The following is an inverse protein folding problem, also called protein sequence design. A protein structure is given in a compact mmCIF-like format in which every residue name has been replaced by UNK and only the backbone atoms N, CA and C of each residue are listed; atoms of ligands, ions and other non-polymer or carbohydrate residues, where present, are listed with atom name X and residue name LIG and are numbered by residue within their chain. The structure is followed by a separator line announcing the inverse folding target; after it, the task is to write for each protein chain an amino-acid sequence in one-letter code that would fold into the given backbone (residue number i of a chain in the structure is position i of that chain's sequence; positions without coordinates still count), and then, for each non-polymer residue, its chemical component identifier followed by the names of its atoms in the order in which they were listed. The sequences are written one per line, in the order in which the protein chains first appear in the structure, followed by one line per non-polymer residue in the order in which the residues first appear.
data_IF_067304108917
#
_entry.id   IF_067304108917
#
_cell.length_a   1.000
_cell.length_b   1.000
_cell.length_c   1.000
_cell.angle_alpha   90.00
_cell.angle_beta   90.00
_cell.angle_gamma   90.00
#
_symmetry.space_group_name_H-M   'P 1'
#
loop_
_entity.id
_entity.type
_entity.pdbx_description
1 polymer ?
#
# COMPACT_ATOMS: atom_id res chain seq x y z
N UNK A 1 -4.70 -52.94 -10.30
CA UNK A 1 -4.00 -52.38 -8.66
C UNK A 1 -3.32 -51.30 -9.23
N UNK A 2 -1.85 -50.98 -9.62
CA UNK A 2 -1.38 -49.75 -9.63
C UNK A 2 -2.36 -48.40 -9.59
N UNK A 3 -3.13 -49.03 -10.90
CA UNK A 3 -4.26 -47.55 -11.24
C UNK A 3 -4.86 -47.35 -10.47
N UNK A 4 -5.82 -48.49 -9.73
CA UNK A 4 -6.45 -48.49 -8.67
C UNK A 4 -6.33 -47.55 -7.45
N UNK A 5 -4.81 -48.06 -7.57
CA UNK A 5 -4.76 -47.36 -5.74
C UNK A 5 -4.24 -46.12 -6.36
N UNK A 6 -4.10 -45.66 -7.65
CA UNK A 6 -3.77 -44.15 -8.16
C UNK A 6 -4.84 -43.38 -8.10
N UNK A 7 -6.62 -44.16 -8.57
CA UNK A 7 -7.99 -43.16 -8.38
C UNK A 7 -8.05 -43.19 -7.27
N UNK A 8 -7.58 -43.94 -6.35
CA UNK A 8 -8.07 -44.20 -4.61
C UNK A 8 -7.23 -43.04 -4.10
N UNK A 9 -6.66 -42.44 -3.96
CA UNK A 9 -5.26 -41.52 -3.55
C UNK A 9 -6.04 -40.20 -4.37
N UNK A 10 -6.10 -40.25 -5.57
CA UNK A 10 -6.95 -39.07 -6.16
C UNK A 10 -8.17 -38.95 -5.79
N UNK A 11 -8.75 -39.74 -5.59
CA UNK A 11 -10.67 -39.70 -4.82
C UNK A 11 -10.32 -38.78 -3.19
N UNK A 12 -9.55 -39.66 -2.66
CA UNK A 12 -9.40 -39.00 -1.22
C UNK A 12 -8.87 -38.16 -1.00
N UNK A 13 -7.80 -37.44 -2.27
CA UNK A 13 -7.51 -35.84 -1.74
C UNK A 13 -8.96 -35.19 -2.52
N UNK A 14 -9.27 -35.43 -3.30
CA UNK A 14 -10.66 -34.40 -3.79
C UNK A 14 -11.70 -34.50 -2.62
N UNK A 15 -12.18 -35.68 -2.20
CA UNK A 15 -13.04 -35.92 -0.95
C UNK A 15 -12.26 -34.94 -0.02
N UNK A 16 -11.34 -35.05 0.85
CA UNK A 16 -10.48 -33.77 1.73
C UNK A 16 -10.78 -32.60 1.50
N UNK A 17 -10.08 -32.00 0.01
CA UNK A 17 -10.80 -30.73 -0.08
C UNK A 17 -12.54 -30.12 -0.34
N UNK A 18 -13.31 -31.32 -0.94
CA UNK A 18 -14.73 -30.85 -0.49
C UNK A 18 -14.86 -30.47 1.00
N UNK A 19 -14.44 -31.49 1.76
CA UNK A 19 -15.38 -31.49 3.04
C UNK A 19 -14.19 -29.86 3.78
N UNK A 20 -13.42 -29.72 3.08
CA UNK A 20 -12.66 -28.51 3.75
C UNK A 20 -13.33 -27.26 3.45
N UNK A 21 -13.09 -27.42 1.97
CA UNK A 21 -14.44 -26.19 1.17
C UNK A 21 -15.61 -25.86 2.19
N UNK A 22 -16.61 -27.24 1.96
CA UNK A 22 -18.05 -26.77 2.53
C UNK A 22 -17.92 -26.45 3.74
N UNK A 23 -16.74 -26.48 4.89
CA UNK A 23 -16.84 -25.42 6.07
C UNK A 23 -16.15 -23.92 6.26
N UNK A 24 -17.70 -23.07 5.79
CA UNK A 24 -17.45 -21.40 5.85
C UNK A 24 -16.16 -21.07 7.14
N UNK A 25 -16.10 -21.39 7.82
CA UNK A 25 -15.34 -21.36 8.74
C UNK A 25 -13.62 -21.19 8.29
N UNK A 26 -13.53 -22.19 7.51
CA UNK A 26 -12.15 -22.51 6.80
C UNK A 26 -11.90 -21.11 5.83
N UNK A 27 -13.01 -20.65 5.00
CA UNK A 27 -12.85 -19.70 3.94
C UNK A 27 -13.02 -18.15 4.75
N UNK A 28 -13.41 -17.90 6.06
CA UNK A 28 -13.37 -17.14 6.86
C UNK A 28 -12.14 -17.13 7.41
N UNK A 29 -11.24 -17.78 7.96
CA UNK A 29 -10.14 -18.26 8.30
C UNK A 29 -8.92 -17.93 7.03
N UNK A 30 -9.09 -18.28 6.38
CA UNK A 30 -7.82 -17.99 5.27
C UNK A 30 -8.08 -16.61 4.96
N UNK A 31 -9.26 -15.98 4.49
CA UNK A 31 -9.34 -14.50 4.28
C UNK A 31 -9.11 -13.53 5.76
N UNK A 32 -9.13 -14.31 7.26
CA UNK A 32 -8.62 -13.29 7.99
C UNK A 32 -6.97 -13.52 8.44
N UNK A 33 -6.45 -14.80 7.69
CA UNK A 33 -5.37 -14.68 7.71
C UNK A 33 -4.14 -13.80 6.71
N UNK A 34 -5.04 -13.55 5.41
CA UNK A 34 -4.18 -12.88 4.36
C UNK A 34 -4.51 -11.72 4.62
N UNK A 35 -5.49 -10.92 5.06
CA UNK A 35 -5.37 -9.80 5.62
C UNK A 35 -4.67 -9.43 7.05
N UNK A 36 -4.63 -10.17 7.80
CA UNK A 36 -3.39 -10.12 8.72
C UNK A 36 -2.04 -10.24 8.32
N UNK A 37 -1.77 -10.26 7.53
CA UNK A 37 -0.52 -10.59 6.63
C UNK A 37 0.16 -9.31 6.19
N UNK A 38 -1.31 -9.32 4.92
CA UNK A 38 -1.06 -7.88 4.30
C UNK A 38 -1.06 -6.41 5.03
N UNK A 39 -1.82 -6.42 6.43
CA UNK A 39 -2.12 -5.26 7.38
C UNK A 39 -0.69 -4.72 8.17
N UNK A 40 0.10 -6.22 8.38
CA UNK A 40 1.41 -6.73 8.79
C UNK A 40 2.37 -6.03 7.96
N UNK A 41 2.12 -5.90 6.26
CA UNK A 41 3.39 -5.74 5.54
C UNK A 41 3.02 -4.07 5.32
N UNK A 42 1.57 -3.57 5.20
CA UNK A 42 1.21 -2.38 4.96
C UNK A 42 1.76 -1.11 6.03
N UNK A 43 2.15 -2.22 7.57
CA UNK A 43 2.43 -1.35 8.72
C UNK A 43 4.21 -1.54 9.09
N UNK A 44 4.48 -2.13 8.23
CA UNK A 44 6.32 -2.45 7.77
C UNK A 44 6.70 -3.18 8.49
N UNK A 45 6.03 -5.06 9.08
CA UNK A 45 6.35 -5.89 9.62
C UNK A 45 6.50 -6.78 8.75
N UNK A 46 7.26 -8.13 9.13
CA UNK A 46 7.55 -9.30 8.30
C UNK A 46 6.69 -10.60 8.26
N UNK A 47 6.35 -11.14 7.89
CA UNK A 47 6.17 -12.88 8.06
C UNK A 47 7.45 -13.61 8.48
N UNK A 48 6.90 -14.31 9.51
CA UNK A 48 8.46 -15.61 9.40
C UNK A 48 7.79 -17.02 9.57
N UNK A 49 8.05 -17.58 8.52
CA UNK A 49 7.29 -19.17 8.47
C UNK A 49 8.66 -20.35 8.74
N UNK A 50 7.98 -21.50 9.33
CA UNK A 50 8.12 -22.72 9.92
C UNK A 50 7.51 -23.62 10.08
N UNK A 51 7.97 -24.73 9.41
CA UNK A 51 7.24 -26.28 9.38
C UNK A 51 8.76 -27.18 9.49
N UNK A 52 7.77 -28.70 9.81
CA UNK A 52 9.23 -30.00 9.53
C UNK A 52 8.42 -30.95 7.95
N UNK A 53 9.69 -30.96 7.63
CA UNK A 53 9.17 -32.33 6.39
C UNK A 53 8.78 -31.43 5.30
N UNK A 54 7.84 -31.63 5.01
CA UNK A 54 7.23 -31.48 3.38
C UNK A 54 6.39 -29.71 3.80
N UNK A 55 5.83 -29.48 5.28
CA UNK A 55 5.72 -28.74 5.39
C UNK A 55 6.99 -27.36 5.60
N UNK A 56 8.31 -28.14 6.11
CA UNK A 56 9.00 -26.92 5.69
C UNK A 56 9.47 -26.83 4.35
N UNK A 57 9.28 -27.54 3.11
CA UNK A 57 8.84 -27.33 1.90
C UNK A 57 7.79 -25.79 1.23
N UNK A 58 6.57 -26.48 2.51
CA UNK A 58 5.15 -25.54 1.96
C UNK A 58 5.88 -23.82 2.73
N UNK A 59 6.46 -23.45 4.12
CA UNK A 59 7.23 -22.50 4.48
C UNK A 59 8.24 -21.77 3.81
N UNK A 60 9.03 -22.63 2.83
CA UNK A 60 10.29 -22.33 2.26
C UNK A 60 9.45 -21.54 0.89
N UNK A 61 8.45 -22.54 0.25
CA UNK A 61 7.59 -21.97 -0.83
C UNK A 61 6.68 -20.61 -0.53
N UNK A 62 5.97 -21.08 0.74
CA UNK A 62 5.37 -19.69 0.79
C UNK A 62 6.13 -17.95 0.69
N UNK A 63 7.70 -18.18 1.73
CA UNK A 63 8.43 -16.90 1.69
C UNK A 63 8.69 -16.37 0.02
N UNK A 64 9.64 -17.53 -0.66
CA UNK A 64 10.16 -17.07 -2.19
C UNK A 64 9.02 -16.89 -2.61
N UNK A 65 7.88 -17.06 -2.85
CA UNK A 65 6.66 -16.21 -3.66
C UNK A 65 6.22 -15.07 -3.42
N UNK A 66 6.41 -14.97 -2.22
CA UNK A 66 6.37 -13.43 -1.40
C UNK A 66 7.39 -12.24 -1.68
N UNK A 67 8.76 -12.91 -1.75
CA UNK A 67 9.76 -12.06 -1.81
C UNK A 67 10.14 -12.19 -3.30
N UNK A 68 10.08 -13.12 -4.37
CA UNK A 68 9.98 -13.43 -5.73
C UNK A 68 8.95 -12.93 -6.21
N UNK A 69 7.92 -13.58 -6.96
CA UNK A 69 7.02 -13.23 -7.82
C UNK A 69 5.94 -14.14 -7.60
N UNK A 70 4.61 -14.13 -7.52
CA UNK A 70 3.74 -15.06 -7.80
C UNK A 70 3.25 -15.04 -8.79
N UNK A 71 1.48 -14.07 -9.16
CA UNK A 71 1.85 -14.09 -10.56
C UNK A 71 1.78 -12.30 -10.79
N UNK A 72 1.44 -11.04 -11.04
CA UNK A 72 1.81 -10.41 -11.15
C UNK A 72 2.82 -9.45 -10.88
N UNK A 73 3.59 -8.23 -12.04
CA UNK A 73 4.78 -7.86 -11.09
C UNK A 73 4.25 -6.63 -10.58
N UNK A 74 5.02 -6.99 -9.23
CA UNK A 74 5.03 -5.84 -7.96
C UNK A 74 6.05 -6.14 -7.17
N UNK A 75 6.12 -5.56 -5.95
CA UNK A 75 7.55 -5.17 -5.21
C UNK A 75 7.95 -6.81 -4.57
N UNK A 76 8.86 -6.92 -3.98
CA UNK A 76 8.35 -8.24 -3.36
C UNK A 76 7.89 -7.60 -1.57
N UNK A 77 7.56 -8.75 -0.86
CA UNK A 77 6.96 -8.99 0.38
C UNK A 77 7.79 -9.10 1.49
N UNK A 78 8.22 -8.64 2.68
CA UNK A 78 9.11 -9.11 3.27
C UNK A 78 8.63 -10.56 4.39
N UNK A 79 8.75 -11.51 3.61
CA UNK A 79 9.23 -12.55 4.18
C UNK A 79 10.32 -13.34 4.40
N UNK A 80 10.43 -14.62 5.10
CA UNK A 80 11.58 -15.34 5.85
C UNK A 80 11.02 -17.07 5.97
N UNK A 81 11.39 -17.38 5.53
CA UNK A 81 11.42 -18.92 5.62
C UNK A 81 12.66 -19.38 6.84
N UNK A 82 12.35 -19.64 7.80
CA UNK A 82 13.25 -20.32 8.95
C UNK A 82 14.47 -21.70 8.46
N UNK A 83 15.06 -21.29 7.64
CA UNK A 83 15.53 -22.75 6.81
C UNK A 83 16.96 -23.00 6.46
N UNK A 84 17.69 -21.48 7.20
CA UNK A 84 18.91 -21.34 7.01
C UNK A 84 19.50 -22.56 7.50
N UNK A 85 20.83 -23.50 6.63
CA UNK A 85 21.31 -25.10 7.27
C UNK A 85 21.98 -25.14 8.39
N UNK A 86 22.65 -23.94 8.19
CA UNK A 86 24.00 -23.45 9.70
C UNK A 86 23.09 -23.22 10.78
N UNK A 87 21.87 -22.30 10.80
CA UNK A 87 21.09 -22.09 12.10
C UNK A 87 20.68 -23.51 12.17
N UNK A 88 19.73 -23.57 11.39
CA UNK A 88 19.19 -25.22 11.95
C UNK A 88 20.24 -26.60 12.71
N UNK A 89 21.23 -26.85 11.72
CA UNK A 89 22.23 -27.20 12.60
C UNK A 89 22.65 -26.72 14.17
N UNK A 90 23.30 -25.67 13.95
CA UNK A 90 23.79 -24.82 14.91
C UNK A 90 22.76 -25.33 16.34
N UNK A 91 21.60 -24.55 16.14
CA UNK A 91 20.74 -24.89 17.26
C UNK A 91 20.17 -25.82 17.94
N UNK A 92 20.46 -26.95 16.76
CA UNK A 92 19.63 -28.19 16.98
C UNK A 92 21.51 -29.05 18.11
N UNK A 93 22.62 -28.92 17.65
CA UNK A 93 23.41 -29.04 18.46
C UNK A 93 23.33 -28.71 19.83
N UNK A 94 23.22 -27.55 19.63
CA UNK A 94 23.62 -26.39 21.87
C UNK A 94 22.37 -26.28 22.26
N UNK A 95 21.00 -26.32 21.15
CA UNK A 95 19.90 -26.81 22.61
C UNK A 95 18.80 -27.51 21.88
N UNK A 96 19.02 -28.27 21.08
CA UNK A 96 17.92 -29.61 20.92
C UNK A 96 17.18 -29.06 19.65
N UNK A 97 16.72 -30.15 19.05
CA UNK A 97 15.79 -29.84 18.03
C UNK A 97 14.43 -28.95 18.12
N UNK A 98 14.02 -29.07 19.49
CA UNK A 98 12.75 -28.26 19.95
C UNK A 98 12.77 -26.75 19.55
N UNK A 99 14.38 -26.68 19.61
CA UNK A 99 14.59 -24.74 19.81
C UNK A 99 14.82 -24.45 18.29
N UNK A 100 15.10 -25.24 17.36
CA UNK A 100 15.63 -24.47 15.77
C UNK A 100 14.70 -23.21 15.77
N UNK A 101 13.25 -23.11 15.36
CA UNK A 101 12.36 -22.17 15.23
C UNK A 101 12.50 -20.94 16.34
N UNK A 102 12.17 -21.63 17.67
CA UNK A 102 12.07 -20.22 18.58
C UNK A 102 12.86 -19.44 18.69
N UNK A 103 14.24 -19.85 18.63
CA UNK A 103 15.75 -19.58 18.55
C UNK A 103 15.76 -18.19 17.97
N UNK A 104 15.22 -18.20 16.46
CA UNK A 104 15.00 -17.50 15.34
C UNK A 104 14.14 -16.67 15.48
N UNK A 105 12.96 -16.97 16.16
CA UNK A 105 11.75 -15.84 16.33
C UNK A 105 12.24 -14.82 17.42
N UNK A 106 13.13 -15.64 18.45
CA UNK A 106 13.69 -15.20 19.79
C UNK A 106 14.98 -13.59 19.04
N UNK A 107 15.43 -14.34 17.98
CA UNK A 107 16.45 -13.11 17.35
C UNK A 107 16.10 -12.13 16.31
N UNK A 108 15.26 -12.53 15.62
CA UNK A 108 14.80 -11.35 15.04
C UNK A 108 13.17 -11.15 14.64
N UNK A 109 12.68 -11.25 15.42
CA UNK A 109 10.91 -10.96 15.71
C UNK A 109 10.42 -9.89 16.27
N UNK A 110 9.74 -9.08 16.04
CA UNK A 110 9.36 -7.83 16.15
C UNK A 110 7.78 -7.62 16.92
N UNK A 111 7.68 -6.68 17.78
CA UNK A 111 6.19 -6.30 17.68
C UNK A 111 5.35 -5.98 16.14
N UNK A 112 4.52 -6.25 15.72
CA UNK A 112 3.58 -5.91 14.45
C UNK A 112 4.37 -6.86 12.94
N UNK A 113 5.77 -8.02 13.77
CA UNK A 113 5.49 -9.32 12.68
C UNK A 113 4.47 -10.51 13.02
N UNK A 114 4.24 -11.24 12.33
CA UNK A 114 3.60 -12.37 12.01
C UNK A 114 4.61 -13.95 11.97
N UNK A 115 3.64 -15.08 12.83
CA UNK A 115 4.20 -15.99 12.78
C UNK A 115 3.68 -16.95 12.33
N UNK A 116 3.67 -17.68 10.65
CA UNK A 116 3.19 -18.97 10.14
C UNK A 116 3.71 -20.42 10.55
N UNK A 117 2.81 -20.94 11.37
CA UNK A 117 3.69 -22.50 11.46
C UNK A 117 2.81 -23.44 10.98
N UNK A 118 3.49 -24.16 10.58
CA UNK A 118 2.78 -25.55 9.93
C UNK A 118 3.04 -26.50 11.00
N UNK A 119 2.14 -27.18 10.77
CA UNK A 119 2.28 -29.12 11.77
C UNK A 119 0.92 -29.84 11.26
N UNK A 120 0.99 -30.60 10.09
CA UNK A 120 -0.18 -31.75 9.92
C UNK A 120 -0.41 -32.32 11.38
N UNK A 121 0.09 -32.18 12.49
CA UNK A 121 -0.52 -33.20 13.30
C UNK A 121 -0.72 -32.03 14.29
N UNK A 122 -0.41 -31.08 14.65
CA UNK A 122 -0.95 -30.12 15.23
C UNK A 122 0.18 -30.03 16.65
N UNK A 123 1.23 -31.03 16.50
CA UNK A 123 1.61 -31.50 17.85
C UNK A 123 3.36 -31.36 18.11
N UNK A 124 3.59 -30.65 16.97
CA UNK A 124 5.38 -30.66 16.84
C UNK A 124 5.74 -29.84 17.85
N UNK A 125 6.80 -30.47 19.09
CA UNK A 125 6.91 -28.96 19.93
C UNK A 125 7.97 -28.28 19.19
N UNK A 126 9.04 -28.30 17.97
CA UNK A 126 9.63 -26.81 17.67
C UNK A 126 8.59 -25.76 17.38
N UNK A 127 7.34 -26.46 16.45
CA UNK A 127 6.78 -25.49 16.14
C UNK A 127 5.75 -24.08 16.99
N UNK A 128 5.57 -25.21 18.03
CA UNK A 128 4.86 -24.93 19.52
C UNK A 128 5.75 -23.67 20.08
N UNK A 129 7.15 -23.94 20.60
CA UNK A 129 8.25 -23.39 20.90
C UNK A 129 8.16 -21.63 19.94
N UNK A 130 7.91 -22.12 18.67
CA UNK A 130 8.01 -21.44 17.84
C UNK A 130 6.96 -20.32 18.29
N UNK A 131 5.64 -20.54 18.34
CA UNK A 131 4.54 -19.57 18.93
C UNK A 131 4.51 -19.05 20.43
N UNK A 132 5.32 -19.62 21.37
CA UNK A 132 4.97 -19.42 22.29
C UNK A 132 6.02 -17.87 22.18
N UNK A 133 7.40 -18.17 21.73
CA UNK A 133 8.51 -17.17 21.06
C UNK A 133 7.65 -15.95 20.28
N UNK A 134 7.19 -16.25 19.22
CA UNK A 134 6.36 -15.35 18.55
C UNK A 134 5.42 -14.17 19.36
N UNK A 135 4.48 -15.05 20.48
CA UNK A 135 3.65 -14.32 21.59
C UNK A 135 4.38 -13.61 22.44
N UNK A 136 5.77 -13.81 22.56
CA UNK A 136 6.64 -13.10 23.71
C UNK A 136 7.09 -12.00 23.11
N UNK A 137 7.47 -11.82 21.87
CA UNK A 137 7.74 -10.75 20.64
C UNK A 137 6.75 -9.76 20.90
N UNK A 138 5.56 -9.76 21.30
CA UNK A 138 3.96 -9.62 20.84
C UNK A 138 3.96 -9.31 19.36
N UNK A 139 4.85 -11.23 18.35
CA UNK A 139 4.37 -10.94 17.08
C UNK A 139 2.42 -11.67 17.22
N UNK A 140 1.71 -11.56 16.08
CA UNK A 140 0.80 -11.89 15.74
C UNK A 140 1.24 -13.99 15.09
N UNK A 141 0.14 -14.77 15.38
CA UNK A 141 0.30 -16.17 15.06
C UNK A 141 -0.90 -16.61 14.22
N UNK A 142 -0.60 -17.09 13.05
CA UNK A 142 -1.26 -17.97 12.24
C UNK A 142 -0.19 -19.30 12.17
N UNK A 143 -1.29 -20.12 12.43
CA UNK A 143 -1.52 -21.74 12.02
C UNK A 143 -1.75 -22.31 11.22
N UNK A 144 -1.03 -23.68 10.24
CA UNK A 144 -1.66 -24.70 9.67
C UNK A 144 -1.61 -26.08 10.17
N UNK A 145 -3.09 -26.29 10.47
CA UNK A 145 -3.21 -27.56 11.09
C UNK A 145 -3.87 -28.83 10.33
N UNK A 146 -3.39 -30.03 10.78
CA UNK A 146 -4.98 -31.09 10.43
C UNK A 146 -5.33 -31.74 11.28
N UNK A 147 -5.82 -32.70 11.17
CA UNK A 147 -6.81 -33.58 12.69
C UNK A 147 -7.58 -32.74 13.54
N UNK A 148 -7.25 -32.85 14.56
CA UNK A 148 -8.00 -31.93 15.74
C UNK A 148 -7.07 -30.57 16.23
N UNK A 149 -6.04 -30.38 15.70
CA UNK A 149 -4.86 -28.87 15.49
C UNK A 149 -4.01 -29.44 16.70
N UNK A 150 -4.16 -30.81 17.36
CA UNK A 150 -3.06 -31.42 18.39
C UNK A 150 -2.77 -30.39 19.67
N UNK A 151 -1.73 -30.36 20.34
CA UNK A 151 -1.40 -29.50 21.27
C UNK A 151 -1.52 -27.81 20.82
N UNK A 152 -1.49 -27.38 19.30
CA UNK A 152 -1.64 -26.18 18.73
C UNK A 152 -3.03 -25.51 18.85
N UNK A 153 -3.71 -26.50 19.04
CA UNK A 153 -5.10 -25.86 18.93
C UNK A 153 -5.90 -24.80 19.69
N UNK A 154 -6.24 -23.71 19.70
CA UNK A 154 -6.37 -22.38 20.64
C UNK A 154 -5.02 -21.85 20.52
N UNK A 155 -3.74 -22.29 20.26
CA UNK A 155 -2.71 -21.12 20.86
C UNK A 155 -2.04 -20.29 19.55
N UNK A 156 -3.19 -20.33 18.32
CA UNK A 156 -3.05 -19.32 17.28
C UNK A 156 -3.81 -18.16 17.41
N UNK A 157 -3.54 -16.63 16.58
CA UNK A 157 -4.99 -15.82 16.83
C UNK A 157 -5.46 -16.41 15.64
N UNK A 158 -5.68 -17.11 14.74
CA UNK A 158 -6.05 -18.02 13.34
C UNK A 158 -5.31 -19.17 13.20
N UNK A 159 -6.20 -20.21 12.99
CA UNK A 159 -6.00 -21.70 12.73
C UNK A 159 -6.86 -22.21 11.45
N UNK A 160 -5.98 -22.46 10.69
CA UNK A 160 -6.69 -23.09 9.42
C UNK A 160 -6.43 -24.69 9.72
N UNK A 161 -7.22 -25.50 9.93
CA UNK A 161 -7.23 -26.58 10.49
C UNK A 161 -7.96 -27.94 8.97
N UNK A 162 -7.68 -28.56 8.92
CA UNK A 162 -7.54 -29.65 7.44
C UNK A 162 -8.42 -30.95 8.40
N UNK A 163 -9.33 -31.45 7.98
CA UNK A 163 -9.98 -31.87 8.61
C UNK A 163 -9.77 -33.67 8.47
N UNK A 164 -8.67 -34.07 8.14
CA UNK A 164 -8.48 -35.26 7.85
C UNK A 164 -8.01 -36.56 8.71
N UNK A 165 -8.15 -37.26 8.86
CA UNK A 165 -7.20 -38.56 9.97
C UNK A 165 -7.04 -39.01 9.19
N UNK A 166 -5.66 -39.34 9.17
CA UNK A 166 -4.75 -40.27 7.86
C UNK A 166 -3.32 -39.74 8.34
N UNK A 167 -2.90 -40.42 6.81
CA UNK A 167 -1.21 -39.93 6.27
C UNK A 167 -1.42 -37.71 6.17
N UNK A 168 -0.18 -37.61 6.36
CA UNK A 168 0.23 -36.48 6.46
C UNK A 168 0.17 -35.71 5.26
N UNK A 169 -0.29 -36.25 3.99
CA UNK A 169 0.09 -35.90 2.72
C UNK A 169 -1.18 -35.55 2.17
N UNK A 170 -2.73 -35.78 2.67
CA UNK A 170 -4.18 -35.28 2.18
C UNK A 170 -3.50 -33.91 2.92
N UNK A 171 -3.22 -33.90 3.95
CA UNK A 171 -3.45 -32.31 4.66
C UNK A 171 -2.47 -31.50 4.36
N UNK A 172 -1.11 -31.77 4.13
CA UNK A 172 -0.37 -31.18 2.97
C UNK A 172 -0.46 -30.35 1.84
N UNK A 173 -1.48 -31.24 0.64
CA UNK A 173 -2.07 -31.04 -0.35
C UNK A 173 -3.06 -29.57 0.16
N UNK A 174 -4.09 -29.75 0.60
CA UNK A 174 -4.55 -28.79 0.70
C UNK A 174 -4.26 -27.62 2.27
N UNK A 175 -2.99 -27.33 2.53
CA UNK A 175 -1.96 -26.86 2.75
C UNK A 175 -1.13 -25.81 2.22
N UNK A 176 -0.81 -26.53 0.85
CA UNK A 176 -0.35 -25.84 -0.23
C UNK A 176 -1.11 -25.07 -1.60
N UNK A 177 -2.39 -25.42 -0.94
CA UNK A 177 -3.76 -24.69 -1.78
C UNK A 177 -4.02 -23.61 -1.09
N UNK A 178 -4.01 -23.39 0.27
CA UNK A 178 -4.51 -22.49 1.55
C UNK A 178 -2.95 -21.64 1.53
N UNK A 179 -1.75 -21.95 1.35
CA UNK A 179 -0.61 -20.96 1.04
C UNK A 179 -0.57 -20.39 -0.94
N UNK A 180 -0.94 -20.83 -1.45
CA UNK A 180 -1.36 -20.25 -2.97
C UNK A 180 -2.70 -18.86 -2.65
N UNK A 181 -3.77 -19.18 -1.82
CA UNK A 181 -4.92 -18.39 -2.01
C UNK A 181 -4.12 -17.38 -1.01
N UNK A 182 -3.81 -17.66 -0.16
CA UNK A 182 -3.21 -16.72 0.88
C UNK A 182 -2.23 -15.52 0.34
N UNK A 183 -1.23 -16.36 -1.02
CA UNK A 183 -0.34 -15.20 -1.20
C UNK A 183 -1.04 -14.43 -2.69
N UNK A 184 -2.34 -14.88 -2.69
CA UNK A 184 -3.21 -14.29 -4.19
C UNK A 184 -4.00 -13.42 -3.35
N UNK A 185 -4.44 -13.65 -2.20
CA UNK A 185 -5.30 -12.39 -1.73
C UNK A 185 -4.24 -11.66 -1.02
N UNK A 186 -3.39 -11.59 -0.33
CA UNK A 186 -2.32 -10.53 -0.12
C UNK A 186 -2.16 -9.94 -1.30
N UNK A 187 -1.81 -10.68 -2.32
CA UNK A 187 -1.47 -9.66 -3.67
C UNK A 187 -2.67 -8.56 -4.10
N UNK A 188 -3.85 -8.73 -3.99
CA UNK A 188 -5.03 -8.01 -4.27
C UNK A 188 -5.01 -7.31 -2.76
N UNK A 189 -4.81 -7.54 -1.54
CA UNK A 189 -5.09 -6.63 -0.73
C UNK A 189 -4.14 -5.76 -0.92
N UNK A 190 -2.57 -6.01 -0.74
CA UNK A 190 -1.71 -4.77 -1.22
C UNK A 190 -1.47 -3.94 -2.33
N UNK A 191 -2.38 -4.45 -3.52
CA UNK A 191 -2.56 -3.93 -4.93
C UNK A 191 -3.74 -2.66 -4.65
N UNK A 192 -5.17 -2.93 -3.79
CA UNK A 192 -6.13 -2.44 -3.63
C UNK A 192 -6.33 -1.55 -2.65
N UNK A 193 -4.85 -0.80 -2.04
CA UNK A 193 -4.70 -0.45 -0.89
C UNK A 193 -4.50 0.92 -0.97
N UNK A 194 -3.85 2.16 -2.02
CA UNK A 194 -3.72 3.04 -2.47
C UNK A 194 -4.17 3.92 -3.56
N UNK A 195 -5.22 5.09 -2.80
CA UNK A 195 -4.88 5.95 -3.81
C UNK A 195 -3.99 6.66 -4.61
N UNK A 196 -4.20 7.04 -5.49
CA UNK A 196 -2.67 7.84 -6.77
C UNK A 196 -3.06 9.17 -6.49
N UNK A 197 -1.60 9.78 -6.26
CA UNK A 197 -1.20 11.06 -6.32
C UNK A 197 -0.56 11.73 -7.39
N UNK A 198 -0.76 12.53 -8.08
CA UNK A 198 -0.19 13.31 -9.59
C UNK A 198 -0.16 14.54 -9.03
N UNK A 199 1.25 15.15 -8.98
CA UNK A 199 0.98 16.63 -8.75
C UNK A 199 2.30 17.40 -9.80
N UNK A 200 2.09 18.80 -10.15
CA UNK A 200 2.87 19.67 -11.20
C UNK A 200 3.15 20.44 -10.60
N UNK A 201 4.49 20.71 -10.51
CA UNK A 201 4.36 22.45 -10.65
C UNK A 201 5.79 22.96 -11.70
N UNK A 202 6.00 23.71 -12.51
CA UNK A 202 6.11 24.43 -13.89
C UNK A 202 6.33 25.95 -13.51
N UNK A 203 7.20 26.47 -14.12
CA UNK A 203 7.62 27.63 -14.39
C UNK A 203 7.03 28.21 -15.22
N UNK A 204 6.84 28.17 -15.90
CA UNK A 204 5.78 28.02 -17.39
C UNK A 204 4.14 27.55 -16.91
N UNK A 205 3.28 28.10 -17.77
CA UNK A 205 2.20 27.57 -18.05
C UNK A 205 2.25 26.34 -18.60
N UNK A 206 1.71 24.78 -18.29
CA UNK A 206 2.20 23.79 -18.83
C UNK A 206 0.74 23.03 -18.73
N UNK A 207 0.98 21.91 -19.69
CA UNK A 207 -0.10 21.07 -19.98
C UNK A 207 0.04 19.86 -19.30
N UNK A 208 -0.61 19.26 -18.63
CA UNK A 208 -0.51 17.83 -17.31
C UNK A 208 -1.03 16.57 -18.45
N UNK A 209 -1.74 17.21 -19.22
CA UNK A 209 -2.80 15.86 -20.42
C UNK A 209 -2.11 14.54 -20.49
N UNK A 210 -0.75 14.43 -20.79
CA UNK A 210 0.12 13.44 -21.06
C UNK A 210 0.34 12.62 -19.59
N UNK A 211 0.78 13.43 -18.16
CA UNK A 211 0.88 12.50 -17.16
C UNK A 211 -0.60 12.22 -16.34
N UNK A 212 -1.78 12.88 -16.78
CA UNK A 212 -2.85 12.83 -16.53
C UNK A 212 -3.48 11.72 -17.32
N UNK A 213 -3.22 11.27 -18.47
CA UNK A 213 -3.40 10.27 -19.13
C UNK A 213 -3.44 8.74 -18.72
N UNK A 214 -1.79 8.95 -18.23
CA UNK A 214 -1.58 7.88 -17.53
C UNK A 214 -2.18 7.53 -15.96
N UNK A 215 -2.13 8.37 -15.34
CA UNK A 215 -3.34 8.59 -14.19
C UNK A 215 -4.44 7.95 -14.53
N UNK A 216 -5.25 8.38 -15.32
CA UNK A 216 -6.98 7.94 -15.63
C UNK A 216 -6.99 6.42 -16.07
N UNK A 217 -6.24 5.64 -16.30
CA UNK A 217 -6.00 4.35 -16.91
C UNK A 217 -6.15 3.53 -15.34
N UNK A 218 -5.05 4.18 -14.55
CA UNK A 218 -4.85 3.60 -13.07
C UNK A 218 -6.51 3.43 -12.11
N UNK A 219 -7.23 4.64 -12.90
CA UNK A 219 -8.53 5.08 -12.34
C UNK A 219 -9.81 4.09 -13.20
N UNK A 220 -9.16 2.68 -12.87
CA UNK A 220 -10.84 1.81 -13.66
C UNK A 220 -10.29 1.17 -14.88
N UNK A 221 -9.34 1.65 -15.69
CA UNK A 221 -9.07 0.80 -16.74
C UNK A 221 -8.18 -0.89 -16.37
N UNK A 222 -6.87 -0.03 -16.09
CA UNK A 222 -5.53 -1.01 -15.61
C UNK A 222 -5.41 -1.34 -14.04
N UNK A 223 -5.78 -0.57 -13.64
CA UNK A 223 -5.60 -0.18 -11.61
C UNK A 223 -7.12 -0.89 -11.27
N UNK A 224 -7.34 -1.26 -10.17
CA UNK A 224 -8.08 -1.21 -8.95
C UNK A 224 -9.26 0.11 -8.67
N UNK A 225 -8.68 1.11 -8.88
CA UNK A 225 -8.65 2.36 -8.34
C UNK A 225 -10.31 2.89 -9.24
N UNK A 226 -11.70 2.77 -8.28
CA UNK A 226 -12.68 3.15 -9.12
C UNK A 226 -13.90 3.99 -8.45
N UNK A 227 -13.38 4.97 -6.90
CA UNK A 227 -14.03 5.28 -6.14
C UNK A 227 -13.72 6.73 -6.26
N UNK A 228 -14.10 7.08 -7.55
CA UNK A 228 -13.81 8.94 -8.01
C UNK A 228 -12.30 9.25 -8.31
N UNK A 229 -12.06 11.15 -8.64
CA UNK A 229 -11.06 10.93 -9.37
C UNK A 229 -11.33 12.22 -9.38
N UNK A 230 -10.30 13.37 -8.65
CA UNK A 230 -10.47 14.79 -9.25
C UNK A 230 -9.21 15.22 -9.58
N UNK A 231 -8.56 16.33 -9.59
CA UNK A 231 -8.01 17.31 -10.42
C UNK A 231 -8.14 18.67 -10.37
N UNK A 232 -7.41 19.93 -9.77
CA UNK A 232 -7.40 20.66 -9.97
C UNK A 232 -5.83 21.72 -10.88
N UNK A 233 -6.45 22.81 -11.28
CA UNK A 233 -5.82 23.40 -11.84
C UNK A 233 -5.71 25.26 -11.32
N UNK A 234 -4.54 25.42 -11.25
CA UNK A 234 -4.35 26.81 -10.77
C UNK A 234 -3.72 27.58 -12.40
N UNK A 235 -4.92 29.07 -11.82
CA UNK A 235 -4.32 30.26 -13.26
C UNK A 235 -4.53 31.46 -11.94
N UNK A 236 -3.08 31.41 -11.95
CA UNK A 236 -2.80 32.45 -11.11
C UNK A 236 -3.03 32.16 -9.34
N UNK A 237 -4.21 33.33 -9.05
CA UNK A 237 -4.96 33.07 -7.81
C UNK A 237 -6.48 31.77 -7.73
N UNK A 238 -6.49 32.22 -9.13
CA UNK A 238 -7.77 31.18 -9.56
C UNK A 238 -7.73 29.66 -9.57
N UNK A 239 -8.19 28.80 -9.33
CA UNK A 239 -8.45 27.59 -9.63
C UNK A 239 -9.07 26.63 -10.28
N UNK A 240 -9.46 25.98 -11.16
CA UNK A 240 -10.20 24.98 -11.41
C UNK A 240 -10.41 23.65 -11.05
N UNK A 241 -11.42 23.12 -10.17
CA UNK A 241 -11.28 21.87 -9.93
C UNK A 241 -12.25 21.15 -10.51
N UNK A 242 -12.25 19.88 -11.11
CA UNK A 242 -12.97 18.71 -11.36
C UNK A 242 -12.95 17.73 -10.62
N UNK A 243 -14.16 17.16 -10.55
CA UNK A 243 -14.00 15.72 -9.57
C UNK A 243 -15.64 15.12 -10.19
N UNK A 244 -15.05 13.33 -10.07
CA UNK A 244 -16.32 12.40 -10.55
C UNK A 244 -16.40 11.82 -8.82
N UNK A 245 -17.29 11.12 -8.69
CA UNK A 245 -17.23 10.00 -7.98
C UNK A 245 -17.32 8.54 -8.46
N UNK A 246 -17.32 8.41 -10.30
CA UNK A 246 -17.37 7.59 -10.85
C UNK A 246 -15.36 7.35 -10.99
N UNK A 247 -15.22 6.39 -11.71
CA UNK A 247 -13.75 5.55 -12.45
C UNK A 247 -14.07 6.99 -12.91
N UNK A 248 -12.45 7.68 -13.21
CA UNK A 248 -12.14 8.15 -14.13
C UNK A 248 -11.89 7.35 -15.53
N UNK A 249 -11.33 6.40 -15.62
CA UNK A 249 -11.48 5.98 -17.04
C UNK A 249 -12.79 5.88 -17.57
N UNK A 250 -14.01 5.74 -16.85
CA UNK A 250 -15.38 5.73 -17.21
C UNK A 250 -16.08 6.99 -17.46
N UNK A 251 -15.15 8.22 -17.28
CA UNK A 251 -15.93 9.61 -16.97
C UNK A 251 -15.76 10.69 -17.96
N UNK A 252 -16.86 11.07 -18.36
CA UNK A 252 -17.05 12.60 -19.71
C UNK A 252 -16.39 13.17 -18.95
N UNK A 253 -16.50 13.39 -18.06
CA UNK A 253 -15.51 14.83 -16.93
C UNK A 253 -13.63 14.87 -17.18
N UNK A 254 -13.13 13.06 -17.10
CA UNK A 254 -11.81 12.95 -17.48
C UNK A 254 -11.86 13.26 -18.76
N UNK A 255 -12.63 12.62 -19.85
CA UNK A 255 -12.19 12.66 -21.62
C UNK A 255 -11.65 13.94 -21.86
N UNK A 256 -12.95 14.88 -20.82
CA UNK A 256 -12.83 16.79 -21.16
C UNK A 256 -11.70 17.25 -20.72
N UNK A 257 -11.02 16.75 -19.82
CA UNK A 257 -9.90 17.17 -19.40
C UNK A 257 -8.52 16.41 -19.74
N UNK A 258 -9.18 15.42 -20.57
CA UNK A 258 -7.53 14.95 -21.67
C UNK A 258 -7.72 15.50 -23.11
N UNK A 259 -9.04 16.05 -23.34
CA UNK A 259 -8.90 16.71 -24.46
C UNK A 259 -8.97 18.25 -25.14
N UNK A 260 -8.99 18.94 -23.62
CA UNK A 260 -9.28 20.17 -23.22
C UNK A 260 -8.03 20.41 -22.61
N UNK A 261 -6.89 21.17 -23.07
CA UNK A 261 -5.46 21.27 -22.72
C UNK A 261 -5.54 22.17 -21.84
N UNK A 262 -5.44 22.32 -20.32
CA UNK A 262 -5.72 23.23 -19.82
C UNK A 262 -4.08 23.53 -18.53
N UNK A 263 -3.50 24.70 -19.28
CA UNK A 263 -1.91 24.97 -19.00
C UNK A 263 -1.92 25.82 -17.69
N UNK A 264 -1.38 25.01 -16.68
CA UNK A 264 -1.03 25.80 -15.72
C UNK A 264 0.48 25.50 -15.10
N UNK A 265 0.57 26.61 -13.73
CA UNK A 265 2.01 26.43 -12.89
C UNK A 265 1.79 24.96 -11.79
N UNK A 266 0.32 24.79 -11.41
CA UNK A 266 0.27 23.96 -10.28
C UNK A 266 -0.92 23.08 -10.76
N UNK A 267 -0.63 22.04 -10.31
CA UNK A 267 -1.79 21.13 -10.48
C UNK A 267 -1.50 19.80 -9.18
N UNK A 268 -2.74 19.78 -8.67
CA UNK A 268 -2.82 18.61 -7.64
C UNK A 268 -4.07 17.36 -8.46
N UNK A 269 -3.87 16.48 -8.82
CA UNK A 269 -4.55 15.09 -8.85
C UNK A 269 -4.63 14.23 -8.31
N UNK A 270 -5.66 13.67 -8.14
CA UNK A 270 -5.93 12.60 -6.94
C UNK A 270 -6.84 11.88 -7.88
N UNK A 271 -6.42 9.99 -7.65
CA UNK A 271 -7.30 8.76 -8.16
C UNK A 271 -7.29 8.22 -6.86
N UNK A 272 -8.83 7.84 -6.39
CA UNK A 272 -9.47 7.51 -5.19
C UNK A 272 -9.87 5.85 -5.05
N UNK A 273 -9.65 5.46 -4.08
CA UNK A 273 -9.94 4.03 -3.68
C UNK A 273 -10.77 4.19 -2.05
N UNK A 274 -12.15 4.16 -2.12
CA UNK A 274 -12.95 4.39 -0.78
C UNK A 274 -12.71 3.42 -0.07
N UNK A 275 -11.70 3.60 1.07
CA UNK A 275 -11.58 3.44 2.23
C UNK A 275 -12.26 3.70 3.34
N UNK A 276 -12.60 5.31 3.29
CA UNK A 276 -13.59 5.90 4.30
C UNK A 276 -14.06 7.12 3.57
N UNK A 277 -15.66 6.71 4.13
CA UNK A 277 -16.49 7.84 3.84
C UNK A 277 -17.09 7.17 2.36
N UNK A 278 -18.00 7.26 2.46
CA UNK A 278 -19.25 6.62 1.27
C UNK A 278 -18.59 7.05 -0.48
N UNK A 279 -18.56 6.69 -1.24
CA UNK A 279 -18.14 7.02 -2.86
C UNK A 279 -19.48 8.06 -3.08
N UNK A 280 -18.88 9.92 -3.05
CA UNK A 280 -19.84 11.02 -2.95
C UNK A 280 -18.97 12.05 -3.53
N UNK A 281 -19.44 12.63 -4.28
CA UNK A 281 -18.56 14.28 -4.88
C UNK A 281 -17.90 15.02 -3.65
N UNK A 282 -18.34 15.26 -2.10
CA UNK A 282 -17.90 15.62 -0.72
C UNK A 282 -16.70 14.79 -0.40
N UNK A 283 -16.76 13.22 -0.62
CA UNK A 283 -15.51 12.60 -0.04
C UNK A 283 -14.50 12.88 -1.05
N UNK A 284 -14.74 13.45 -2.18
CA UNK A 284 -13.37 12.87 -3.35
C UNK A 284 -12.34 14.12 -3.50
N UNK A 285 -11.26 13.57 -3.38
CA UNK A 285 -10.48 14.39 -3.49
C UNK A 285 -9.86 15.17 -5.03
N UNK A 286 -9.10 16.43 -5.11
CA UNK A 286 -8.51 17.30 -4.01
C UNK A 286 -9.48 18.35 -3.57
N UNK A 287 -8.97 18.00 -2.15
CA UNK A 287 -10.23 19.37 -1.34
C UNK A 287 -9.34 20.74 -1.57
N UNK A 288 -10.53 21.85 -1.69
CA UNK A 288 -9.73 23.01 -1.72
C UNK A 288 -10.62 23.95 -0.69
N UNK A 289 -9.72 25.00 0.15
CA UNK A 289 -10.38 25.72 0.98
C UNK A 289 -9.37 27.00 0.92
N UNK A 290 -10.36 28.19 1.68
CA UNK A 290 -9.61 29.27 0.81
C UNK A 290 -8.62 29.79 2.57
N UNK A 291 -7.54 30.33 2.28
CA UNK A 291 -6.49 30.49 3.68
C UNK A 291 -5.65 31.84 3.22
N UNK A 292 -6.19 33.23 3.88
CA UNK A 292 -4.88 34.37 3.17
C UNK A 292 -5.13 34.75 2.02
N UNK A 293 -6.37 34.95 1.69
CA UNK A 293 -6.41 35.60 -0.01
C UNK A 293 -5.80 34.42 -1.17
N UNK A 294 -5.93 33.14 -0.83
CA UNK A 294 -5.57 31.76 -1.76
C UNK A 294 -6.47 30.61 -1.56
N UNK A 295 -6.99 29.53 -2.91
CA UNK A 295 -7.26 28.60 -2.64
C UNK A 295 -6.22 27.99 -2.26
N UNK A 296 -6.64 26.76 -1.42
CA UNK A 296 -4.99 25.59 -0.70
C UNK A 296 -5.63 24.52 -1.48
N UNK A 297 -5.24 23.59 -1.70
CA UNK A 297 -5.69 22.22 -2.39
C UNK A 297 -4.69 21.34 -2.14
N UNK A 298 -5.61 19.90 -1.35
CA UNK A 298 -5.06 19.52 -0.66
C UNK A 298 -5.56 17.88 -1.35
N UNK A 299 -4.38 16.95 -1.60
CA UNK A 299 -4.85 15.07 -1.83
C UNK A 299 -4.08 14.53 -0.62
N UNK A 300 -4.59 13.46 -0.35
CA UNK A 300 -4.16 12.61 0.58
C UNK A 300 -4.06 11.24 0.04
N UNK A 301 -3.22 10.40 0.39
CA UNK A 301 -2.97 9.34 0.20
C UNK A 301 -2.74 8.62 1.16
N UNK A 302 -3.52 7.50 1.94
CA UNK A 302 -3.14 6.48 3.22
C UNK A 302 -4.46 6.90 3.96
N UNK A 303 -4.10 6.57 5.14
CA UNK A 303 -5.54 6.21 6.71
C UNK A 303 -5.13 6.58 7.72
N UNK A 304 -5.85 7.72 8.33
CA UNK A 304 -5.83 8.02 9.65
C UNK A 304 -6.52 6.91 11.03
N UNK A 305 -5.70 7.02 12.07
CA UNK A 305 -6.13 6.61 13.28
C UNK A 305 -6.83 7.67 14.00
N UNK A 306 -7.82 7.67 15.00
CA UNK A 306 -7.84 8.99 16.24
C UNK A 306 -8.00 10.34 15.64
N UNK A 307 -8.41 10.27 14.59
CA UNK A 307 -8.41 11.51 13.68
C UNK A 307 -9.68 12.45 14.02
N UNK A 308 -10.80 12.05 14.74
CA UNK A 308 -12.08 12.58 14.89
C UNK A 308 -11.57 13.40 16.42
N UNK A 309 -10.49 13.29 16.75
CA UNK A 309 -9.86 14.18 17.50
C UNK A 309 -9.50 15.44 16.79
N UNK A 310 -9.04 15.82 15.90
CA UNK A 310 -8.60 16.71 15.65
C UNK A 310 -9.44 18.03 15.60
N UNK A 311 -9.03 19.30 16.20
CA UNK A 311 -9.14 20.27 15.94
C UNK A 311 -9.15 21.16 14.67
N UNK A 312 -10.31 21.45 14.48
CA UNK A 312 -10.46 21.98 12.88
C UNK A 312 -10.67 23.18 13.26
N UNK A 313 -11.28 23.88 14.21
CA UNK A 313 -11.42 25.50 14.26
C UNK A 313 -12.53 26.18 14.01
N UNK A 314 -12.34 27.36 12.37
CA UNK A 314 -13.31 27.74 11.49
C UNK A 314 -13.72 26.54 10.75
N UNK A 315 -12.35 25.85 10.24
CA UNK A 315 -12.74 24.82 9.17
C UNK A 315 -13.54 23.83 9.71
N UNK A 316 -14.54 23.64 8.15
CA UNK A 316 -14.95 22.55 9.15
C UNK A 316 -15.61 21.70 7.35
N UNK A 317 -14.83 20.28 7.76
CA UNK A 317 -14.98 19.11 6.49
C UNK A 317 -16.51 19.20 6.27
N UNK A 318 -16.92 19.45 4.80
CA UNK A 318 -18.14 19.10 4.00
C UNK A 318 -18.76 17.22 4.33
N UNK A 319 -17.09 16.82 4.26
CA UNK A 319 -17.52 15.59 4.27
C UNK A 319 -17.08 14.57 5.46
N UNK A 320 -17.05 13.54 5.30
CA UNK A 320 -16.56 12.13 6.56
C UNK A 320 -15.42 12.08 6.34
N UNK A 321 -14.49 12.02 5.08
CA UNK A 321 -13.22 11.41 5.17
C UNK A 321 -12.22 11.85 6.07
N UNK A 322 -11.64 10.79 7.07
CA UNK A 322 -10.18 11.43 7.81
C UNK A 322 -9.13 12.72 7.16
N UNK A 323 -9.12 12.62 5.79
CA UNK A 323 -8.71 13.34 4.54
C UNK A 323 -8.76 14.83 4.52
N UNK A 324 -9.83 15.11 4.49
CA UNK A 324 -10.92 16.17 5.19
C UNK A 324 -10.28 16.97 5.91
N UNK A 325 -10.88 16.05 6.97
CA UNK A 325 -10.72 16.71 8.65
C UNK A 325 -8.91 16.86 8.68
N UNK A 326 -8.35 16.33 8.18
CA UNK A 326 -6.98 16.29 8.58
C UNK A 326 -6.47 17.54 7.91
N UNK A 327 -6.75 17.83 6.63
CA UNK A 327 -6.76 18.82 5.68
C UNK A 327 -7.53 20.59 6.81
N UNK A 328 -8.85 20.40 7.15
CA UNK A 328 -9.08 21.33 7.77
C UNK A 328 -8.32 21.75 8.93
N UNK A 329 -7.94 20.78 9.49
CA UNK A 329 -7.25 20.87 10.63
C UNK A 329 -5.62 21.55 10.90
N UNK A 330 -4.95 20.98 9.61
CA UNK A 330 -3.60 21.76 8.84
C UNK A 330 -4.10 23.19 8.93
N UNK A 331 -4.92 23.53 8.00
CA UNK A 331 -5.22 24.79 7.47
C UNK A 331 -5.91 25.42 8.92
N UNK A 332 -6.30 25.31 10.26
CA UNK A 332 -6.74 25.71 11.29
C UNK A 332 -5.07 25.81 12.30
N UNK A 333 -4.24 25.27 12.03
CA UNK A 333 -2.76 24.85 12.45
C UNK A 333 -2.40 26.12 11.81
N UNK A 334 -2.63 26.34 10.88
CA UNK A 334 -1.89 27.36 10.24
C UNK A 334 -2.39 28.59 10.56
N UNK A 335 -3.84 28.91 10.73
CA UNK A 335 -4.14 30.27 10.64
C UNK A 335 -4.41 30.74 12.50
N UNK A 336 -3.79 29.74 12.97
CA UNK A 336 -3.07 29.71 14.37
C UNK A 336 -2.44 30.01 14.92
N UNK A 337 -1.41 29.88 14.19
CA UNK A 337 0.35 30.16 14.33
C UNK A 337 0.70 31.49 13.64
N UNK A 338 -0.08 31.24 12.29
CA UNK A 338 0.20 32.52 11.02
C UNK A 338 -1.35 33.43 11.43
N UNK A 339 -1.76 34.45 12.52
CA UNK A 339 -2.81 35.12 12.14
C UNK A 339 -3.25 36.07 11.30
N UNK A 340 -2.48 36.36 10.41
CA UNK A 340 -2.10 37.32 9.07
C UNK A 340 -1.27 36.53 8.13
N UNK A 341 -1.70 37.05 6.64
CA UNK A 341 -0.16 36.44 5.52
C UNK A 341 1.27 36.24 5.69
N UNK A 342 1.19 35.48 5.70
CA UNK A 342 3.10 35.52 6.24
C UNK A 342 3.83 35.90 5.20
N UNK A 343 4.88 36.55 5.61
CA UNK A 343 6.04 36.83 4.26
C UNK A 343 7.35 35.95 3.60
N UNK A 344 7.35 35.05 5.05
CA UNK A 344 8.53 34.17 4.78
C UNK A 344 7.44 32.69 4.23
N UNK A 345 7.20 31.72 3.16
CA UNK A 345 6.68 30.97 2.66
C UNK A 345 7.42 29.74 3.49
N UNK A 346 8.72 29.90 2.71
CA UNK A 346 9.54 28.36 3.47
C UNK A 346 9.38 28.43 5.09
N UNK A 347 9.50 29.20 5.71
CA UNK A 347 8.85 28.27 7.10
C UNK A 347 7.57 28.13 7.10
N UNK A 348 6.48 28.39 6.38
CA UNK A 348 4.89 28.24 6.85
C UNK A 348 4.96 26.95 6.25
N UNK A 349 6.03 26.23 5.31
CA UNK A 349 5.67 25.09 4.48
C UNK A 349 6.75 23.87 5.76
N UNK A 350 7.93 24.19 5.82
CA UNK A 350 8.59 23.83 7.18
C UNK A 350 6.97 23.47 8.25
N UNK A 351 6.61 24.23 8.85
CA UNK A 351 5.83 24.47 9.52
C UNK A 351 4.72 23.07 9.39
N UNK A 352 4.04 23.21 8.30
CA UNK A 352 3.50 22.05 8.10
C UNK A 352 4.07 20.47 7.81
N UNK A 353 5.55 20.61 7.43
CA UNK A 353 6.11 19.40 7.40
C UNK A 353 6.17 18.69 8.77
N UNK A 354 6.20 19.34 10.38
CA UNK A 354 6.05 18.86 11.31
C UNK A 354 4.24 18.81 11.64
N UNK A 355 3.48 19.11 11.21
CA UNK A 355 2.03 18.83 11.45
C UNK A 355 1.95 17.55 10.68
N UNK A 356 2.42 17.53 9.79
CA UNK A 356 1.91 16.09 8.53
C UNK A 356 3.04 14.88 9.64
N UNK A 357 4.17 15.39 9.95
CA UNK A 357 5.12 14.26 10.57
C UNK A 357 3.72 13.85 11.88
N UNK A 358 3.02 14.80 12.73
CA UNK A 358 2.32 14.06 13.70
C UNK A 358 0.95 13.48 13.05
N UNK A 359 0.35 14.08 11.78
CA UNK A 359 -0.36 13.03 11.19
C UNK A 359 0.35 11.62 10.82
N UNK A 360 1.19 11.35 10.45
CA UNK A 360 2.45 10.02 10.37
C UNK A 360 2.10 8.93 11.46
N UNK A 361 2.06 9.69 12.74
CA UNK A 361 1.76 8.79 13.43
C UNK A 361 0.91 8.42 13.60
N UNK A 362 -0.52 8.66 12.97
CA UNK A 362 -1.49 8.31 12.95
C UNK A 362 -1.95 7.45 11.99
N UNK A 363 -1.48 7.20 11.02
CA UNK A 363 -1.39 6.08 10.11
C UNK A 363 -0.29 6.63 8.86
N UNK A 364 -0.67 5.85 7.37
CA UNK A 364 0.07 6.11 6.21
C UNK A 364 -0.95 7.73 5.96
N UNK A 365 0.19 8.35 5.69
CA UNK A 365 0.03 9.86 5.32
C UNK A 365 1.06 10.38 4.11
N UNK A 366 0.51 9.91 3.12
CA UNK A 366 1.30 10.94 1.90
C UNK A 366 0.13 12.12 1.56
N UNK A 367 1.06 13.36 1.17
CA UNK A 367 -0.01 14.29 0.68
C UNK A 367 0.49 15.52 0.08
N UNK A 368 -0.33 15.39 -1.04
CA UNK A 368 0.66 16.95 -1.89
C UNK A 368 -0.88 17.84 -1.40
N UNK A 369 0.01 19.50 -0.86
CA UNK A 369 -0.76 20.18 -0.81
C UNK A 369 0.42 21.81 -1.78
N UNK A 370 -1.26 22.24 -1.96
CA UNK A 370 -0.55 23.30 -2.86
C UNK A 370 -1.23 24.82 -2.82
N UNK A 371 -0.66 25.69 -2.00
CA UNK A 371 -1.92 27.55 -2.77
C UNK A 371 -1.44 27.82 -3.94
N UNK A 372 -0.76 27.02 -5.22
CA UNK A 372 -1.57 27.48 -6.36
C UNK A 372 0.47 28.22 -6.97
N UNK A 373 1.43 27.98 -5.83
CA UNK A 373 2.41 28.99 -6.38
C UNK A 373 3.46 28.13 -5.78
N UNK A 374 3.35 27.39 -4.69
CA UNK A 374 4.10 26.08 -3.77
C UNK A 374 3.38 25.07 -4.01
N UNK A 375 3.86 23.81 -4.59
CA UNK A 375 3.80 22.82 -4.43
C UNK A 375 4.46 21.68 -3.28
N UNK A 376 3.89 21.34 -2.13
CA UNK A 376 4.28 20.57 -1.02
C UNK A 376 4.34 18.69 -1.18
N UNK A 377 4.96 18.28 -1.37
CA UNK A 377 4.72 16.60 -0.89
C UNK A 377 5.51 16.27 0.26
N UNK A 378 4.46 15.28 1.01
CA UNK A 378 5.39 15.38 1.95
C UNK A 378 4.79 13.25 1.63
N UNK A 379 5.96 12.60 2.40
CA UNK A 379 5.74 11.11 2.33
C UNK A 379 6.12 9.82 3.32
N UNK A 380 5.01 9.28 3.57
CA UNK A 380 5.16 8.42 4.41
C UNK A 380 5.13 7.01 4.02
N UNK A 381 5.13 6.63 2.60
CA UNK A 381 5.44 5.30 1.89
C UNK A 381 6.02 5.65 1.08
N UNK A 382 5.35 6.10 -0.37
CA UNK A 382 5.59 5.98 -1.35
C UNK A 382 5.51 7.21 -2.40
N UNK A 383 6.17 7.98 -2.17
CA UNK A 383 6.04 9.48 -3.95
C UNK A 383 7.41 9.83 -4.22
N UNK A 384 7.16 10.21 -5.83
CA UNK A 384 8.14 10.16 -6.36
C UNK A 384 8.37 10.89 -6.81
N UNK A 385 9.44 11.87 -7.52
CA UNK A 385 9.16 13.13 -8.04
C UNK A 385 10.33 12.75 -9.14
N UNK A 386 10.47 13.69 -10.03
CA UNK A 386 10.94 13.93 -11.54
C UNK A 386 10.82 15.54 -11.85
N UNK A 387 12.04 16.56 -12.19
CA UNK A 387 12.28 17.73 -12.83
C UNK A 387 13.10 17.21 -13.87
N UNK A 388 12.27 18.01 -15.15
CA UNK A 388 12.41 17.61 -16.40
C UNK A 388 12.74 19.19 -16.81
N UNK A 389 13.91 19.12 -17.81
CA UNK A 389 14.34 20.62 -18.01
C UNK A 389 14.40 20.73 -19.76
N UNK A 390 14.01 21.64 -20.09
CA UNK A 390 13.96 21.68 -22.23
C UNK A 390 15.82 21.78 -22.12
N UNK A 391 16.13 21.10 -23.44
CA UNK A 391 14.72 20.42 -24.22
C UNK A 391 14.70 18.97 -23.73
N UNK A 392 13.42 18.77 -23.51
CA UNK A 392 12.79 17.59 -22.97
C UNK A 392 13.14 16.92 -23.95
N UNK A 393 13.71 15.21 -23.28
CA UNK A 393 13.74 14.43 -24.18
C UNK A 393 12.13 13.62 -24.28
N UNK A 394 12.38 12.52 -25.19
CA UNK A 394 11.26 11.66 -25.31
C UNK A 394 10.86 10.75 -23.68
N UNK A 395 9.47 11.05 -23.03
CA UNK A 395 8.64 9.76 -22.30
C UNK A 395 7.77 8.89 -22.50
N UNK A 396 8.54 7.62 -22.49
CA UNK A 396 7.43 6.83 -22.19
C UNK A 396 6.57 6.38 -20.99
N UNK A 397 5.27 6.63 -21.13
CA UNK A 397 4.68 5.67 -20.39
C UNK A 397 4.71 4.18 -19.76
N UNK A 398 4.94 3.74 -18.35
CA UNK A 398 4.62 2.40 -17.64
C UNK A 398 3.60 1.86 -18.32
N UNK A 399 2.41 2.18 -18.40
CA UNK A 399 0.81 1.63 -18.36
C UNK A 399 0.26 1.69 -19.57
N UNK A 400 1.10 2.37 -20.61
CA UNK A 400 0.47 2.28 -21.95
C UNK A 400 1.99 2.62 -23.12
N UNK A 401 1.54 1.61 -24.02
CA UNK A 401 2.58 1.86 -25.10
C UNK A 401 2.43 3.52 -25.93
N UNK A 402 2.19 4.52 -25.26
CA UNK A 402 2.54 5.97 -25.87
C UNK A 402 3.81 6.24 -25.29
N UNK A 403 4.00 6.99 -26.10
CA UNK A 403 5.79 7.39 -26.07
C UNK A 403 5.62 9.21 -26.53
N UNK A 404 5.40 10.56 -25.83
CA UNK A 404 5.40 11.79 -25.95
C UNK A 404 6.65 12.12 -26.57
N UNK A 405 6.77 13.15 -27.25
CA UNK A 405 7.77 13.90 -27.81
C UNK A 405 7.87 15.58 -27.62
N UNK A 406 8.49 15.80 -25.70
CA UNK A 406 8.14 17.05 -25.27
C UNK A 406 8.65 18.49 -25.87
N UNK A 407 9.50 17.80 -26.89
CA UNK A 407 10.17 19.24 -27.76
C UNK A 407 9.07 20.19 -28.76
N UNK A 408 7.77 19.84 -28.60
CA UNK A 408 6.86 20.41 -29.65
C UNK A 408 6.54 21.14 -28.96
N UNK A 409 6.02 21.40 -27.50
CA UNK A 409 5.38 21.64 -26.44
C UNK A 409 6.49 22.26 -25.89
N UNK A 410 7.38 23.24 -25.80
CA UNK A 410 8.35 23.68 -24.64
C UNK A 410 8.84 24.35 -24.88
N UNK A 411 9.16 25.94 -24.25
CA UNK A 411 10.11 26.74 -24.56
C UNK A 411 11.46 26.36 -23.75
N UNK A 412 12.59 26.78 -24.71
CA UNK A 412 13.99 26.25 -23.97
C UNK A 412 14.32 26.93 -22.51
N UNK A 413 13.45 27.18 -21.82
CA UNK A 413 13.24 27.64 -20.01
C UNK A 413 12.61 26.81 -19.61
N UNK A 414 11.99 26.10 -20.16
CA UNK A 414 10.90 25.79 -19.04
C UNK A 414 11.21 24.30 -18.11
N UNK A 415 10.59 24.42 -16.91
CA UNK A 415 11.07 23.52 -15.80
C UNK A 415 10.05 22.88 -15.19
N UNK A 416 10.08 21.87 -15.04
CA UNK A 416 8.50 20.97 -15.10
C UNK A 416 8.58 19.76 -13.99
N UNK A 417 8.30 20.09 -12.75
CA UNK A 417 8.48 18.95 -11.70
C UNK A 417 7.10 18.07 -11.93
N UNK A 418 7.35 16.91 -11.96
CA UNK A 418 6.02 16.45 -11.39
C UNK A 418 6.13 15.17 -10.68
N UNK A 419 5.23 15.14 -9.79
CA UNK A 419 5.43 14.18 -8.69
C UNK A 419 4.20 13.15 -8.26
N UNK A 420 4.46 11.48 -8.17
CA UNK A 420 3.45 10.53 -8.41
C UNK A 420 4.07 9.96 -7.12
N UNK A 421 2.38 9.35 -6.85
CA UNK A 421 2.60 7.87 -5.85
C UNK A 421 3.96 6.46 -6.58
N UNK A 422 3.98 6.49 -7.85
CA UNK A 422 4.94 5.13 -8.06
C UNK A 422 5.18 6.39 -9.83
N UNK A 423 6.60 5.89 -10.37
CA UNK A 423 7.18 6.59 -11.31
C UNK A 423 5.61 6.08 -12.75
N UNK A 424 6.03 7.07 -13.39
CA UNK A 424 4.75 7.04 -14.52
C UNK A 424 5.63 6.72 -15.67
N UNK A 425 6.69 6.14 -16.18
CA UNK A 425 7.31 6.53 -16.71
C UNK A 425 9.11 5.78 -16.45
N UNK A 426 9.29 4.37 -18.02
CA UNK A 426 10.43 3.61 -17.63
C UNK A 426 11.55 4.13 -18.14
N UNK A 427 11.51 5.14 -18.91
CA UNK A 427 12.79 5.46 -19.76
C UNK A 427 13.98 7.29 -19.00
N UNK A 428 12.97 7.32 -17.32
CA UNK A 428 13.69 8.02 -16.74
C UNK A 428 14.08 8.45 -15.41
N UNK A 429 14.66 8.56 -14.82
CA UNK A 429 15.30 8.48 -13.33
C UNK A 429 14.22 9.35 -12.21
N UNK A 430 13.29 8.61 -12.10
CA UNK A 430 12.14 9.20 -10.65
C UNK A 430 13.22 9.47 -9.34
N UNK A 431 13.05 10.43 -8.35
CA UNK A 431 13.71 10.42 -7.36
C UNK A 431 12.53 9.93 -6.16
N UNK A 432 13.01 9.15 -5.37
CA UNK A 432 11.72 8.83 -4.61
C UNK A 432 11.84 9.98 -3.21
N UNK A 433 11.09 10.27 -3.02
CA UNK A 433 10.70 11.26 -1.32
C UNK A 433 11.24 9.98 -0.13
N UNK A 434 12.23 10.17 0.43
CA UNK A 434 12.52 9.37 1.70
C UNK A 434 11.23 9.46 2.85
N UNK A 435 11.13 8.01 3.14
CA UNK A 435 9.68 8.47 3.98
C UNK A 435 10.29 9.32 5.39
N UNK A 436 8.95 9.99 5.86
CA UNK A 436 9.10 10.91 7.05
C UNK A 436 9.44 12.35 6.78
N UNK A 437 9.85 12.42 5.29
CA UNK A 437 10.64 13.67 4.80
C UNK A 437 9.78 14.65 3.71
N UNK A 438 9.87 15.42 3.48
CA UNK A 438 8.88 16.77 2.36
C UNK A 438 10.11 16.99 1.37
N UNK A 439 9.09 17.54 0.12
CA UNK A 439 9.86 18.20 -0.33
C UNK A 439 9.36 19.51 -1.03
N UNK A 440 9.28 20.63 -1.49
CA UNK A 440 9.09 21.29 -1.54
C UNK A 440 9.24 22.48 -3.07
N UNK A 441 8.41 22.69 -3.77
CA UNK A 441 8.84 22.90 -5.21
C UNK A 441 7.50 24.36 -5.27
N UNK A 442 8.62 25.34 -6.14
CA UNK A 442 7.75 26.12 -6.79
C UNK A 442 8.35 26.65 -8.39
N UNK A 443 7.41 27.15 -9.37
CA UNK A 443 7.77 27.07 -10.26
C UNK A 443 8.70 26.01 -10.95
N UNK A 444 8.62 24.77 -10.49
CA UNK A 444 9.28 23.51 -11.20
C UNK A 444 10.14 23.56 -10.62
N UNK A 445 11.26 24.36 -9.85
CA UNK A 445 12.40 24.15 -8.85
C UNK A 445 11.77 23.67 -7.70
N UNK A 446 12.70 22.85 -6.62
CA UNK A 446 12.81 22.05 -5.83
C UNK A 446 13.42 23.42 -4.67
N UNK A 447 12.85 23.09 -3.20
CA UNK A 447 13.67 24.18 -2.92
C UNK A 447 13.70 23.61 -1.64
N UNK A 448 14.94 24.45 -1.02
CA UNK A 448 15.63 23.87 0.38
C UNK A 448 15.36 24.23 1.68
#
# INVERSE_FOLDING_TARGET
MYQDIIRSELNEAADTLNKFLSDEANIHAIQRAAVLLADSFKEGGKVLSCGNGGSHCDAMHFAEELTGRYRENRPGYPAIAISDVSHLSCVSNDFGYDYVFSRYVEAVGRPGDVLLGLSTSGNSANIIKAIEAARAQGMKVITLTGKDGGKMAGSADIEIRVPHFGYADRIQEIHIKVIHILMLLIEKEMVVAMCELLGMSANVPTDICFSFTGLVQRGGGTGPHKDGWGITFYEDKGCRTFKDPLPSFNSPIARLVQEYPIKSHSVVAHIRQANRGQVSLENTHPFTRELWGRNWTYAHNGQLRGYRHLETGTFRPVGETDSEKAFCWILHQLATRYPRTPGNWPAVFRFIGELAGTLRQKGVFNMLLSDGRYLMAFCSTNLYWITRRAPFGRAQLLDQDVEVDFQQHTTPHDVVTVIATQPLTANETWQRIVPGEWALFCLGERQE
#
